data_IF_884648804309
#
_entry.id   IF_884648804309
#
_cell.length_a   1.000
_cell.length_b   1.000
_cell.length_c   1.000
_cell.angle_alpha   90.00
_cell.angle_beta   90.00
_cell.angle_gamma   90.00
#
_symmetry.space_group_name_H-M   'P 1'
#
loop_
_entity.id
_entity.type
_entity.pdbx_description
1 polymer ?
#
# COMPACT_ATOMS: atom_id res chain seq x y z
N UNK A 1 -6.81 -9.95 0.22
CA UNK A 1 -6.07 -8.98 -0.65
C UNK A 1 -4.67 -9.69 -0.17
N UNK A 2 -3.69 -9.82 -0.82
CA UNK A 2 -1.96 -10.41 -0.60
C UNK A 2 -1.21 -8.45 0.38
N UNK A 3 -1.09 -9.16 1.80
CA UNK A 3 -0.44 -7.54 2.37
C UNK A 3 0.47 -7.00 1.81
N UNK A 4 1.25 -8.05 1.25
CA UNK A 4 2.88 -7.66 0.51
C UNK A 4 2.72 -7.23 -0.78
N UNK A 5 1.26 -7.22 -1.84
CA UNK A 5 0.96 -6.74 -2.93
C UNK A 5 0.66 -5.19 -2.64
N UNK A 6 -0.34 -5.38 -1.61
CA UNK A 6 -0.85 -3.88 -1.12
C UNK A 6 0.36 -2.97 -0.77
N UNK A 7 1.42 -2.90 0.07
CA UNK A 7 2.71 -2.22 0.40
C UNK A 7 3.54 -2.16 -0.70
N UNK A 8 3.55 -3.10 -1.69
CA UNK A 8 4.61 -2.94 -3.07
C UNK A 8 3.51 -1.81 -4.53
N UNK A 9 2.29 -1.88 -4.02
CA UNK A 9 1.12 -0.80 -4.56
C UNK A 9 1.38 0.47 -4.15
N UNK A 10 1.49 0.32 -2.79
CA UNK A 10 1.54 1.96 -1.79
C UNK A 10 2.92 2.20 -2.15
N UNK A 11 3.69 1.83 -2.11
CA UNK A 11 5.52 2.43 -2.63
C UNK A 11 6.03 2.72 -3.48
N UNK A 12 4.60 1.86 -4.78
CA UNK A 12 4.75 2.30 -6.21
C UNK A 12 4.04 3.85 -6.54
N UNK A 13 2.88 4.20 -5.64
CA UNK A 13 2.17 4.91 -5.89
C UNK A 13 2.98 6.11 -5.35
N UNK A 14 3.20 5.80 -4.13
CA UNK A 14 4.41 7.27 -3.62
C UNK A 14 5.42 7.77 -4.46
N UNK A 15 6.38 6.95 -5.23
CA UNK A 15 7.05 6.89 -6.01
C UNK A 15 6.35 7.84 -7.45
N UNK A 16 5.72 7.78 -7.78
CA UNK A 16 4.41 8.33 -8.65
C UNK A 16 4.43 9.98 -8.38
N UNK A 17 3.90 9.58 -7.25
CA UNK A 17 3.46 10.88 -6.32
C UNK A 17 4.52 12.02 -6.56
N UNK A 18 5.42 11.64 -5.83
CA UNK A 18 6.65 12.34 -6.21
C UNK A 18 7.05 12.96 -7.30
N UNK A 19 7.17 12.35 -8.47
CA UNK A 19 7.43 13.04 -10.17
C UNK A 19 5.89 13.77 -10.39
N UNK A 20 5.05 12.88 -10.38
CA UNK A 20 3.69 14.14 -10.59
C UNK A 20 3.01 15.37 -9.91
N UNK A 21 3.30 15.28 -9.03
CA UNK A 21 2.77 15.97 -7.75
C UNK A 21 1.30 15.98 -7.30
N UNK A 22 1.01 14.53 -7.94
CA UNK A 22 -0.87 14.49 -7.22
C UNK A 22 -1.02 13.39 -7.13
N UNK A 23 -1.78 13.15 -5.79
CA UNK A 23 -2.30 11.60 -5.96
C UNK A 23 -3.07 10.90 -6.82
N UNK A 24 -4.28 11.66 -7.71
CA UNK A 24 -5.11 11.33 -8.69
C UNK A 24 -3.95 10.68 -10.19
N UNK A 25 -2.62 11.70 -10.79
CA UNK A 25 -2.87 11.16 -11.45
C UNK A 25 -1.67 9.94 -10.91
N UNK A 26 -0.76 9.49 -9.98
CA UNK A 26 -0.30 8.72 -9.49
C UNK A 26 -1.12 7.14 -9.46
N UNK A 27 -2.19 7.80 -9.06
CA UNK A 27 -3.14 6.65 -9.07
C UNK A 27 -3.53 5.95 -10.73
N UNK A 28 -3.97 6.89 -11.52
CA UNK A 28 -3.95 7.36 -13.12
C UNK A 28 -2.72 6.38 -13.40
N UNK A 29 -1.59 6.46 -13.41
CA UNK A 29 0.07 5.65 -14.01
C UNK A 29 0.09 4.55 -13.35
N UNK A 30 -0.17 4.37 -12.05
CA UNK A 30 -0.26 2.50 -11.43
C UNK A 30 -1.32 1.56 -12.17
N UNK A 31 -2.56 2.57 -12.45
CA UNK A 31 -3.57 2.16 -12.99
C UNK A 31 -4.23 1.05 -11.48
N UNK A 32 -4.48 2.14 -10.55
CA UNK A 32 -5.51 1.48 -9.37
C UNK A 32 -6.64 2.52 -8.62
N UNK A 33 -8.02 1.82 -8.60
CA UNK A 33 -8.97 3.07 -8.64
C UNK A 33 -8.44 3.32 -7.05
N UNK A 34 -9.19 4.91 -6.54
CA UNK A 34 -9.06 5.27 -5.34
C UNK A 34 -9.60 4.78 -4.41
N UNK A 35 -11.23 4.22 -4.19
CA UNK A 35 -11.66 3.19 -3.41
C UNK A 35 -10.45 1.59 -3.15
N UNK A 36 -10.20 1.59 -3.85
CA UNK A 36 -9.00 0.23 -3.49
C UNK A 36 -7.72 0.71 -2.86
N UNK A 37 -7.25 1.98 -2.97
CA UNK A 37 -5.77 2.68 -2.17
C UNK A 37 -6.73 2.94 -0.48
N UNK A 38 -8.11 3.50 -0.95
CA UNK A 38 -8.37 3.74 0.49
C UNK A 38 -8.48 2.65 1.76
N UNK A 39 -9.59 1.58 0.64
CA UNK A 39 -9.83 0.25 1.18
C UNK A 39 -8.35 -0.42 2.42
N UNK A 40 -7.53 -0.28 1.47
CA UNK A 40 -6.09 -1.04 1.56
C UNK A 40 -4.89 -0.09 2.39
N UNK A 41 -5.55 1.25 2.27
CA UNK A 41 -4.46 1.95 3.03
C UNK A 41 -4.06 1.38 4.63
N UNK A 42 -4.99 1.30 5.63
CA UNK A 42 -4.68 0.93 6.80
C UNK A 42 -3.39 -0.11 6.47
N UNK A 43 -3.36 -1.03 5.87
CA UNK A 43 -2.53 -1.98 5.70
C UNK A 43 -1.41 -1.63 5.05
N UNK A 44 -1.02 -0.63 3.98
CA UNK A 44 -0.21 0.35 4.28
C UNK A 44 0.81 1.32 5.35
N UNK A 45 -0.05 1.41 5.73
CA UNK A 45 0.43 2.70 6.91
C UNK A 45 0.77 1.85 8.04
N UNK A 46 0.09 0.89 8.45
CA UNK A 46 0.38 -0.40 9.09
C UNK A 46 2.29 -0.54 8.65
N UNK A 47 2.35 -1.26 8.00
CA UNK A 47 3.97 -1.19 7.23
C UNK A 47 4.39 0.28 7.33
N UNK A 48 4.45 1.16 7.71
CA UNK A 48 5.18 2.35 7.28
C UNK A 48 5.53 2.55 8.81
N UNK A 49 4.17 2.66 10.11
CA UNK A 49 4.32 3.68 11.33
C UNK A 49 4.58 2.10 12.26
N UNK A 50 4.08 0.86 12.12
CA UNK A 50 4.81 -0.01 12.99
C UNK A 50 5.09 -1.31 11.97
N UNK A 51 6.51 -1.49 11.27
CA UNK A 51 6.90 -2.53 10.49
C UNK A 51 6.74 -3.48 11.56
N UNK A 52 7.16 -3.73 12.35
CA UNK A 52 7.44 -4.82 13.62
C UNK A 52 6.19 -5.89 13.98
N UNK A 53 5.26 -4.81 13.73
CA UNK A 53 3.44 -5.19 14.35
C UNK A 53 3.09 -5.82 13.07
N UNK A 54 3.27 -5.44 11.78
CA UNK A 54 3.10 -5.35 10.72
C UNK A 54 4.02 -7.12 10.67
N UNK A 55 5.41 -6.75 10.62
CA UNK A 55 5.60 -8.65 10.12
C UNK A 55 5.44 -9.59 11.12
N UNK A 56 4.99 -9.93 12.32
CA UNK A 56 3.95 -10.29 13.04
C UNK A 56 2.45 -10.93 12.76
N UNK A 57 1.64 -9.57 12.21
CA UNK A 57 0.45 -9.99 11.58
C UNK A 57 0.44 -10.74 10.17
N UNK A 58 1.54 -10.38 9.42
CA UNK A 58 2.03 -11.14 8.17
C UNK A 58 2.28 -12.70 8.26
N UNK A 59 2.98 -12.45 8.88
CA UNK A 59 3.06 -14.43 9.36
C UNK A 59 2.25 -15.34 10.09
N UNK A 60 1.45 -14.67 11.14
CA UNK A 60 0.09 -15.11 10.88
C UNK A 60 -1.17 -15.16 10.05
N UNK A 61 -1.17 -14.28 9.05
CA UNK A 61 -1.76 -14.48 7.93
C UNK A 61 -1.25 -15.65 6.93
N UNK A 62 0.14 -15.81 6.99
CA UNK A 62 0.70 -16.69 6.40
C UNK A 62 0.84 -18.38 6.67
N UNK A 63 -0.11 -18.36 7.66
CA UNK A 63 0.00 -19.37 8.52
C UNK A 63 -1.45 -19.86 8.61
N UNK A 64 -2.44 -19.17 8.14
CA UNK A 64 -3.86 -19.61 7.74
C UNK A 64 -4.03 -20.00 6.17
#
# INVERSE_FOLDING_TARGET
QNPQQVVARYKKILRHFRKEGTMSAAFKHVGVDRNTVVVTAPIAELYIAAPVKYQELLKNHSSQ
#
